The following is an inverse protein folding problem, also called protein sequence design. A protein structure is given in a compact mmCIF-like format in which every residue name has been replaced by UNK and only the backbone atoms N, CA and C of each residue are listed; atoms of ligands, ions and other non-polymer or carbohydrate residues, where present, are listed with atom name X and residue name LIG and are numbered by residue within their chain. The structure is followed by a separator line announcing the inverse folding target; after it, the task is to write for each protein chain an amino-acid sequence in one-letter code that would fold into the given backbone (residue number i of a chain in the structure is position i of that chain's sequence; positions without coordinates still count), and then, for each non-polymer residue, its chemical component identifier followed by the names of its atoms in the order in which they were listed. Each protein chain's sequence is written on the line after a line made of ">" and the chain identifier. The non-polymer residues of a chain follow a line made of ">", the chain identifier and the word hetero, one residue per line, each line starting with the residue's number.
data_IF_753032958298
#
_entry.id   IF_753032958298
#
_cell.length_a   1.000
_cell.length_b   1.000
_cell.length_c   1.000
_cell.angle_alpha   90.00
_cell.angle_beta   90.00
_cell.angle_gamma   90.00
#
_symmetry.space_group_name_H-M   'P 1'
#
loop_
_entity.id
_entity.type
_entity.pdbx_description
1 polymer ?
#
# COMPACT_ATOMS: atom_id res chain seq x y z
N UNK A 1 53.00 -40.84 -27.08
CA UNK A 1 52.15 -39.83 -27.16
C UNK A 1 51.03 -41.04 -26.62
N UNK A 2 50.34 -40.17 -25.82
CA UNK A 2 49.12 -40.41 -25.07
C UNK A 2 48.19 -39.27 -25.51
N UNK A 3 46.84 -39.48 -25.61
CA UNK A 3 45.94 -38.51 -26.32
C UNK A 3 44.95 -37.97 -25.70
N UNK A 4 45.46 -36.75 -25.92
CA UNK A 4 44.85 -35.86 -25.23
C UNK A 4 43.13 -35.91 -25.18
N UNK A 5 42.33 -36.37 -24.66
CA UNK A 5 40.81 -36.53 -25.32
C UNK A 5 40.08 -37.01 -24.13
N UNK A 6 39.97 -37.28 -22.92
CA UNK A 6 39.82 -37.65 -22.04
C UNK A 6 38.86 -37.15 -21.01
N UNK A 7 38.36 -35.90 -21.63
CA UNK A 7 37.83 -34.86 -20.39
C UNK A 7 36.58 -35.01 -20.24
N UNK A 8 35.74 -34.77 -21.76
CA UNK A 8 34.69 -34.49 -21.80
C UNK A 8 33.47 -35.83 -21.39
N UNK A 9 33.71 -36.82 -21.99
CA UNK A 9 33.11 -38.39 -21.46
C UNK A 9 32.83 -38.20 -20.01
N UNK A 10 33.91 -37.77 -19.10
CA UNK A 10 33.39 -37.89 -17.35
C UNK A 10 33.12 -36.96 -17.47
N UNK A 11 33.25 -35.49 -18.01
CA UNK A 11 32.07 -34.76 -17.54
C UNK A 11 30.62 -34.77 -17.70
N UNK A 12 30.24 -35.50 -19.04
CA UNK A 12 28.99 -35.86 -19.21
C UNK A 12 28.51 -36.55 -18.16
N UNK A 13 29.32 -37.90 -18.03
CA UNK A 13 29.20 -38.65 -16.95
C UNK A 13 28.61 -38.20 -15.51
N UNK A 14 29.25 -37.26 -15.02
CA UNK A 14 29.16 -36.69 -13.96
C UNK A 14 27.74 -35.92 -14.04
N UNK A 15 27.40 -34.76 -15.31
CA UNK A 15 26.67 -33.96 -15.48
C UNK A 15 25.36 -35.03 -15.10
N UNK A 16 25.39 -35.96 -16.05
CA UNK A 16 24.21 -36.59 -15.85
C UNK A 16 23.70 -37.49 -14.93
N UNK A 17 24.71 -38.00 -13.39
CA UNK A 17 24.57 -38.13 -12.35
C UNK A 17 24.12 -36.87 -11.44
N UNK A 18 24.42 -36.11 -11.43
CA UNK A 18 24.08 -34.63 -11.32
C UNK A 18 22.59 -34.24 -11.26
N UNK A 19 22.14 -34.44 -12.91
CA UNK A 19 21.06 -34.18 -12.95
C UNK A 19 19.72 -35.56 -12.52
N UNK A 20 20.44 -36.41 -12.58
CA UNK A 20 19.71 -37.41 -11.75
C UNK A 20 19.00 -37.59 -10.55
N UNK A 21 20.40 -36.69 -9.32
CA UNK A 21 20.29 -36.67 -8.11
C UNK A 21 19.37 -35.73 -7.94
N UNK A 22 19.38 -34.50 -8.79
CA UNK A 22 18.45 -32.89 -8.65
C UNK A 22 17.17 -33.31 -9.03
N UNK A 23 16.94 -34.23 -9.93
CA UNK A 23 15.20 -34.85 -10.17
C UNK A 23 14.95 -35.28 -8.93
N UNK A 24 15.43 -36.39 -8.38
CA UNK A 24 15.48 -37.29 -6.93
C UNK A 24 15.25 -36.18 -5.46
N UNK A 25 15.88 -35.20 -6.05
CA UNK A 25 15.88 -33.96 -4.92
C UNK A 25 14.35 -33.27 -5.21
N UNK A 26 14.15 -32.74 -6.14
CA UNK A 26 12.66 -32.24 -6.86
C UNK A 26 11.73 -33.50 -6.69
N UNK A 27 11.63 -34.12 -6.75
CA UNK A 27 10.38 -35.27 -6.40
C UNK A 27 11.00 -35.08 -5.05
N UNK A 28 11.31 -35.58 -4.58
CA UNK A 28 10.95 -35.29 -2.90
C UNK A 28 10.72 -34.16 -2.23
N UNK A 29 11.21 -33.01 -3.36
CA UNK A 29 10.85 -31.60 -2.32
C UNK A 29 8.96 -31.29 -2.58
N UNK A 30 9.22 -31.64 -3.86
CA UNK A 30 7.74 -31.66 -4.72
C UNK A 30 7.01 -32.77 -3.28
N UNK A 31 7.40 -34.37 -2.98
CA UNK A 31 6.36 -35.06 -2.26
C UNK A 31 6.01 -34.14 -0.94
N UNK A 32 7.13 -33.46 -0.62
CA UNK A 32 7.16 -32.71 1.06
C UNK A 32 6.51 -31.72 0.78
N UNK A 33 6.61 -30.86 0.15
CA UNK A 33 5.41 -29.97 -0.42
C UNK A 33 4.21 -30.09 -0.32
N UNK A 34 3.80 -31.40 -0.81
CA UNK A 34 2.36 -31.88 -0.90
C UNK A 34 1.67 -32.55 0.10
N UNK A 35 2.92 -33.10 1.09
CA UNK A 35 1.97 -33.43 2.44
C UNK A 35 1.96 -31.94 3.50
N UNK A 36 3.08 -31.26 3.57
CA UNK A 36 3.19 -30.12 4.41
C UNK A 36 1.65 -29.24 3.40
N UNK A 37 1.06 -28.99 2.45
CA UNK A 37 0.35 -28.64 2.03
C UNK A 37 -0.98 -28.98 2.51
N UNK A 38 -1.29 -30.98 2.23
CA UNK A 38 -2.37 -31.61 3.38
C UNK A 38 -2.27 -31.34 4.54
N UNK A 39 -1.15 -31.01 5.29
CA UNK A 39 -1.19 -31.07 6.57
C UNK A 39 -1.99 -29.58 6.92
N UNK A 40 -1.54 -28.49 6.30
CA UNK A 40 -2.12 -27.26 6.48
C UNK A 40 -3.06 -27.16 6.11
N UNK A 41 -4.14 -27.81 4.82
CA UNK A 41 -5.42 -27.75 4.78
C UNK A 41 -6.11 -28.67 5.37
N UNK A 42 -6.24 -29.97 6.56
CA UNK A 42 -6.07 -30.69 7.44
C UNK A 42 -6.42 -29.58 8.31
N UNK A 43 -5.90 -28.45 8.41
CA UNK A 43 -6.12 -27.68 10.05
C UNK A 43 -7.43 -25.96 10.05
N UNK A 44 -7.55 -26.03 8.28
CA UNK A 44 -8.64 -24.83 7.65
C UNK A 44 -9.76 -25.81 8.19
N UNK A 45 -10.67 -24.69 9.03
CA UNK A 45 -11.73 -25.12 8.83
C UNK A 45 -12.77 -25.10 8.11
N UNK A 46 -12.95 -26.41 7.39
CA UNK A 46 -14.04 -26.30 6.22
C UNK A 46 -14.04 -24.67 5.09
N UNK A 47 -13.57 -24.60 4.47
CA UNK A 47 -13.47 -23.64 3.35
C UNK A 47 -14.54 -24.36 2.03
N UNK A 48 -15.14 -25.69 2.16
CA UNK A 48 -16.44 -25.92 1.48
C UNK A 48 -17.68 -25.01 1.79
N UNK A 49 -17.77 -24.63 3.15
CA UNK A 49 -19.31 -23.60 3.09
C UNK A 49 -18.81 -22.18 3.06
N UNK A 50 -17.33 -21.68 2.71
CA UNK A 50 -17.47 -20.11 2.62
C UNK A 50 -17.57 -20.52 1.29
N UNK A 51 -16.73 -21.11 -0.02
CA UNK A 51 -17.10 -21.62 -1.26
C UNK A 51 -18.40 -21.55 -1.94
N UNK A 52 -19.26 -22.20 -1.15
CA UNK A 52 -20.82 -22.86 -1.30
C UNK A 52 -21.59 -21.24 -1.15
N UNK A 53 -20.84 -20.72 -0.39
CA UNK A 53 -21.59 -19.39 -0.03
C UNK A 53 -21.39 -17.74 -0.83
N UNK A 54 -19.98 -18.20 -1.35
CA UNK A 54 -19.74 -17.18 -2.40
C UNK A 54 -20.46 -16.93 -3.82
N UNK A 55 -20.80 -18.57 -4.21
CA UNK A 55 -20.72 -18.90 -5.23
C UNK A 55 -22.03 -18.88 -5.70
N UNK A 56 -23.08 -19.02 -4.59
CA UNK A 56 -24.71 -18.43 -3.98
C UNK A 56 -24.69 -16.76 -4.37
N UNK A 57 -24.00 -16.46 -3.98
CA UNK A 57 -23.57 -14.83 -3.77
C UNK A 57 -23.96 -14.71 -5.23
N UNK A 58 -22.45 -14.86 -6.14
CA UNK A 58 -22.05 -14.73 -6.88
C UNK A 58 -23.33 -14.87 -8.67
N UNK A 59 -24.10 -15.93 -8.29
CA UNK A 59 -25.03 -16.57 -9.08
C UNK A 59 -26.52 -15.51 -8.86
N UNK A 60 -26.57 -15.18 -7.77
CA UNK A 60 -27.71 -14.28 -7.04
C UNK A 60 -27.87 -12.31 -8.02
N UNK A 61 -25.74 -12.53 -8.08
CA UNK A 61 -25.99 -11.17 -8.57
C UNK A 61 -25.67 -11.30 -10.28
N UNK A 62 -25.28 -12.26 -10.65
CA UNK A 62 -25.75 -12.47 -12.11
C UNK A 62 -26.84 -12.45 -12.82
N UNK A 63 -27.99 -13.08 -11.79
CA UNK A 63 -29.60 -13.39 -12.10
C UNK A 63 -29.83 -11.89 -12.40
N UNK A 64 -29.59 -11.30 -10.74
CA UNK A 64 -29.79 -9.95 -10.69
C UNK A 64 -29.19 -8.89 -11.85
N UNK A 65 -28.39 -8.93 -12.13
CA UNK A 65 -27.97 -8.08 -13.55
C UNK A 65 -28.29 -8.64 -14.94
N UNK A 66 -28.83 -9.87 -15.12
CA UNK A 66 -30.01 -10.37 -16.19
C UNK A 66 -30.94 -9.58 -16.30
N UNK A 67 -31.62 -9.32 -15.37
CA UNK A 67 -33.06 -9.13 -14.55
C UNK A 67 -32.70 -7.62 -15.22
N UNK A 68 -31.74 -7.20 -14.24
CA UNK A 68 -31.78 -5.45 -15.00
C UNK A 68 -31.79 -4.89 -16.13
N UNK A 69 -30.76 -5.73 -16.91
CA UNK A 69 -30.84 -5.41 -18.37
C UNK A 69 -32.01 -5.95 -18.91
N UNK A 70 -32.91 -6.94 -18.99
CA UNK A 70 -33.65 -7.19 -19.79
C UNK A 70 -35.24 -5.90 -19.10
N UNK A 71 -34.87 -5.33 -18.03
CA UNK A 71 -35.69 -4.06 -17.78
C UNK A 71 -35.59 -3.14 -17.97
N UNK A 72 -33.73 -2.56 -18.28
CA UNK A 72 -33.65 -1.82 -18.97
C UNK A 72 -33.79 -1.62 -21.06
N UNK A 73 -33.65 -2.78 -21.18
CA UNK A 73 -34.01 -3.24 -22.49
C UNK A 73 -35.62 -2.84 -22.88
N UNK A 74 -36.58 -2.99 -21.87
CA UNK A 74 -37.88 -2.96 -22.02
C UNK A 74 -38.03 -1.62 -21.50
N UNK A 75 -37.55 -0.90 -20.56
CA UNK A 75 -37.54 0.26 -21.16
C UNK A 75 -36.78 1.29 -21.79
N UNK A 76 -36.21 0.64 -22.45
CA UNK A 76 -35.62 1.40 -23.95
C UNK A 76 -36.83 1.55 -25.28
N UNK A 77 -37.53 0.00 -24.78
CA UNK A 77 -38.39 0.06 -25.95
C UNK A 77 -39.85 0.93 -26.06
N UNK A 78 -39.94 1.53 -24.36
CA UNK A 78 -41.05 2.24 -24.11
C UNK A 78 -40.67 3.27 -25.47
N UNK A 79 -41.79 3.62 -26.09
CA UNK A 79 -42.09 4.69 -26.61
C UNK A 79 -41.95 6.23 -26.15
N UNK A 80 -41.00 6.98 -26.50
CA UNK A 80 -40.39 8.42 -26.26
C UNK A 80 -41.54 9.39 -26.54
N UNK A 81 -42.42 10.38 -25.32
CA UNK A 81 -43.06 11.09 -25.76
C UNK A 81 -41.87 12.70 -25.98
N UNK A 82 -42.37 12.83 -27.12
CA UNK A 82 -41.26 14.30 -27.56
C UNK A 82 -41.41 15.48 -26.86
N UNK A 83 -39.92 16.01 -27.41
CA UNK A 83 -39.47 17.28 -26.90
C UNK A 83 -40.35 18.30 -27.74
N UNK A 84 -40.31 19.40 -27.20
CA UNK A 84 -40.72 20.90 -27.36
C UNK A 84 -40.15 21.94 -26.47
N UNK A 85 -39.72 22.41 -27.41
CA UNK A 85 -38.96 24.14 -26.71
C UNK A 85 -40.13 24.95 -27.26
N UNK A 86 -39.64 26.72 -26.82
CA UNK A 86 -39.89 27.32 -26.02
C UNK A 86 -41.01 28.57 -26.75
N UNK A 87 -41.53 29.06 -25.97
CA UNK A 87 -42.50 30.25 -25.77
C UNK A 87 -43.32 30.89 -25.31
N UNK A 88 -42.87 32.19 -24.72
CA UNK A 88 -44.02 32.90 -24.07
C UNK A 88 -44.86 33.52 -23.74
N UNK A 89 -46.05 33.89 -22.49
CA UNK A 89 -46.63 34.22 -22.52
C UNK A 89 -47.58 34.33 -21.21
N UNK A 90 -47.14 35.06 -20.16
CA UNK A 90 -48.20 35.42 -18.93
C UNK A 90 -49.74 35.01 -18.45
N UNK A 91 -49.20 34.65 -17.07
CA UNK A 91 -50.56 35.19 -15.91
C UNK A 91 -51.11 34.43 -15.26
N UNK A 92 -50.35 34.79 -13.99
CA UNK A 92 -51.27 34.67 -12.88
C UNK A 92 -51.50 33.20 -11.80
N UNK A 93 -50.76 33.08 -10.59
CA UNK A 93 -51.35 33.03 -9.10
C UNK A 93 -51.28 31.35 -9.00
N UNK A 94 -50.53 30.59 -7.66
CA UNK A 94 -50.57 30.17 -6.87
C UNK A 94 -49.43 29.51 -6.27
N UNK A 95 -49.04 30.88 -5.19
CA UNK A 95 -48.78 30.32 -3.75
C UNK A 95 -47.62 29.28 -3.58
N UNK A 96 -46.70 29.15 -2.52
CA UNK A 96 -45.02 29.21 -2.39
C UNK A 96 -44.16 28.41 -1.86
N UNK A 97 -42.82 28.95 -1.55
CA UNK A 97 -41.80 28.33 -0.49
C UNK A 97 -40.47 28.18 -1.81
N UNK A 98 -39.55 28.12 -1.48
CA UNK A 98 -38.62 29.47 -0.72
C UNK A 98 -37.23 29.28 -1.02
N UNK A 99 -36.71 30.66 -0.87
CA UNK A 99 -34.40 30.50 -0.97
C UNK A 99 -34.71 31.88 -2.04
N UNK A 100 -34.09 33.14 -1.46
CA UNK A 100 -32.95 32.51 -1.21
C UNK A 100 -31.97 34.11 -0.37
N UNK A 101 -31.08 34.36 0.13
CA UNK A 101 -29.87 35.15 0.71
C UNK A 101 -30.21 36.04 1.56
N UNK A 102 -29.44 35.85 2.42
CA UNK A 102 -29.34 37.40 3.32
C UNK A 102 -28.87 38.67 2.19
N UNK A 103 -29.21 39.85 2.77
CA UNK A 103 -28.10 40.22 3.90
C UNK A 103 -28.68 41.44 5.08
N UNK A 104 -28.00 41.74 6.38
CA UNK A 104 -27.79 43.12 6.78
C UNK A 104 -28.51 43.55 7.93
N UNK A 105 -27.96 43.40 8.87
CA UNK A 105 -27.89 44.94 10.06
C UNK A 105 -29.00 44.85 11.07
N UNK A 106 -28.76 44.69 11.93
CA UNK A 106 -28.75 44.67 14.06
C UNK A 106 -30.08 45.30 14.07
N UNK A 107 -30.17 44.84 15.46
CA UNK A 107 -30.02 45.33 16.85
C UNK A 107 -30.94 44.73 18.38
N UNK A 108 -30.12 45.16 19.42
CA UNK A 108 -30.84 44.53 20.74
C UNK A 108 -30.65 42.87 21.23
N UNK A 109 -29.47 42.76 21.43
CA UNK A 109 -29.15 43.04 23.23
C UNK A 109 -29.27 42.12 23.76
N UNK A 110 -28.56 41.05 23.96
CA UNK A 110 -27.48 41.48 25.27
C UNK A 110 -27.79 40.35 26.63
N UNK A 111 -26.77 40.32 27.09
CA UNK A 111 -26.69 39.27 28.39
C UNK A 111 -25.64 37.96 28.24
N UNK A 112 -24.27 38.03 28.94
CA UNK A 112 -23.86 37.27 29.71
C UNK A 112 -24.30 36.56 30.54
N UNK A 113 -24.12 35.35 30.33
CA UNK A 113 -25.18 34.49 31.28
C UNK A 113 -23.87 32.83 31.56
N UNK A 114 -23.14 32.93 32.08
CA UNK A 114 -21.54 31.94 32.87
C UNK A 114 -22.73 31.22 33.51
N UNK A 115 -22.22 30.03 33.22
CA UNK A 115 -23.03 28.40 33.64
C UNK A 115 -21.49 28.01 33.80
N UNK A 116 -21.17 28.07 35.05
CA UNK A 116 -19.93 27.32 35.62
C UNK A 116 -19.72 25.74 35.01
N UNK A 117 -18.58 25.32 34.41
CA UNK A 117 -18.37 23.60 34.48
C UNK A 117 -17.61 23.26 35.44
N UNK A 118 -18.14 22.95 36.55
CA UNK A 118 -17.33 22.39 37.95
C UNK A 118 -16.00 21.92 37.71
N UNK A 119 -15.17 22.06 38.80
CA UNK A 119 -13.40 21.83 38.75
C UNK A 119 -13.52 20.74 39.12
N UNK A 120 -13.02 19.85 38.47
CA UNK A 120 -11.84 18.40 38.81
C UNK A 120 -10.46 18.35 37.95
N UNK A 121 -9.88 18.80 38.97
CA UNK A 121 -8.30 18.59 39.56
C UNK A 121 -7.46 18.06 38.22
N UNK A 122 -7.23 19.53 37.95
CA UNK A 122 -5.87 19.47 36.91
C UNK A 122 -4.58 19.73 37.31
N UNK A 123 -3.63 18.56 37.49
CA UNK A 123 -2.20 19.15 37.75
C UNK A 123 -1.57 20.29 36.97
N UNK A 124 -0.91 20.34 37.04
CA UNK A 124 -0.32 21.97 36.58
C UNK A 124 0.32 21.24 35.49
N UNK A 125 -0.47 21.37 34.02
CA UNK A 125 0.37 21.37 32.53
C UNK A 125 0.19 22.84 31.95
N UNK A 126 0.99 23.98 31.71
CA UNK A 126 0.71 24.77 30.71
C UNK A 126 -0.01 24.46 29.57
N UNK A 127 -0.59 25.84 28.79
CA UNK A 127 -1.07 25.08 27.37
C UNK A 127 -0.15 24.88 27.03
N UNK A 128 0.30 23.46 26.27
CA UNK A 128 0.81 23.12 25.20
C UNK A 128 0.82 24.09 24.01
N UNK A 129 1.84 24.38 24.07
CA UNK A 129 2.02 24.77 22.17
C UNK A 129 1.76 24.28 21.39
N UNK A 130 0.80 24.84 20.40
CA UNK A 130 0.35 24.20 19.25
C UNK A 130 1.46 23.82 18.23
N UNK A 131 2.05 22.38 18.25
CA UNK A 131 3.19 22.55 17.33
C UNK A 131 2.70 22.29 15.97
N UNK A 132 3.02 23.58 15.13
CA UNK A 132 2.53 23.36 13.92
C UNK A 132 3.76 22.57 12.74
N UNK A 133 3.54 21.84 11.75
CA UNK A 133 3.83 21.39 10.78
C UNK A 133 3.86 22.03 9.74
N UNK A 134 4.75 22.14 8.51
CA UNK A 134 4.98 22.73 7.20
C UNK A 134 5.46 21.19 6.44
N UNK A 135 4.16 20.58 5.52
CA UNK A 135 4.98 19.71 4.64
C UNK A 135 4.64 20.62 3.08
N UNK A 136 5.46 20.98 2.55
CA UNK A 136 6.03 21.43 1.10
C UNK A 136 6.01 20.34 0.32
N UNK A 137 4.97 19.83 -0.92
CA UNK A 137 5.39 18.93 -1.52
C UNK A 137 5.04 17.50 -1.16
N UNK A 138 4.59 16.46 -2.04
CA UNK A 138 4.40 15.17 -1.60
C UNK A 138 5.04 14.20 -0.64
N UNK A 139 6.32 14.20 -0.92
CA UNK A 139 7.24 13.36 -0.05
C UNK A 139 6.92 13.73 1.39
N UNK A 140 6.88 14.98 1.53
CA UNK A 140 7.08 15.83 2.97
C UNK A 140 5.71 15.38 3.85
N UNK A 141 4.34 15.53 2.70
CA UNK A 141 3.10 15.20 3.26
C UNK A 141 3.32 14.00 3.35
N UNK A 142 3.85 13.00 3.05
CA UNK A 142 3.91 11.28 3.09
C UNK A 142 4.58 11.39 4.67
N UNK A 143 5.73 11.93 4.55
CA UNK A 143 6.75 11.73 5.83
C UNK A 143 5.74 12.33 6.84
N UNK A 144 4.79 13.29 7.05
CA UNK A 144 4.44 13.41 8.15
C UNK A 144 3.14 12.49 7.97
N UNK A 145 2.43 12.46 7.46
CA UNK A 145 1.29 11.20 7.60
C UNK A 145 2.11 10.54 7.80
N UNK A 146 2.49 9.24 7.93
CA UNK A 146 3.83 8.68 8.56
C UNK A 146 3.71 8.74 9.96
N UNK A 147 4.48 10.00 10.30
CA UNK A 147 4.46 9.85 11.82
C UNK A 147 3.66 10.83 12.28
N UNK A 148 2.11 10.93 11.86
CA UNK A 148 0.97 11.64 12.30
C UNK A 148 0.37 10.44 13.08
N UNK A 149 -0.18 9.33 11.56
CA UNK A 149 -0.85 8.46 11.60
C UNK A 149 0.12 7.29 12.17
N UNK A 150 1.23 7.14 12.72
CA UNK A 150 1.86 5.98 13.65
C UNK A 150 1.15 6.40 14.82
N UNK A 151 0.87 4.73 15.23
CA UNK A 151 0.58 4.13 16.35
C UNK A 151 1.67 4.57 17.72
N UNK A 152 1.51 4.98 18.32
CA UNK A 152 2.65 5.65 19.38
C UNK A 152 2.28 4.18 20.96
N UNK A 153 1.28 3.82 20.67
CA UNK A 153 1.51 1.85 21.45
C UNK A 153 2.67 1.58 21.61
N UNK A 154 3.01 0.84 22.82
CA UNK A 154 4.21 -0.01 23.05
C UNK A 154 4.22 -1.39 22.27
N UNK A 155 3.16 -2.00 21.92
CA UNK A 155 2.56 -2.67 20.95
C UNK A 155 3.02 -2.67 19.39
N UNK A 156 2.83 -1.54 19.10
CA UNK A 156 2.85 -0.86 17.54
C UNK A 156 4.51 -0.59 17.51
N UNK A 157 4.59 0.24 18.56
CA UNK A 157 6.22 0.54 18.16
C UNK A 157 7.08 -0.41 18.25
N UNK A 158 6.79 -2.23 19.30
CA UNK A 158 7.67 -3.09 19.05
C UNK A 158 7.20 -3.48 17.92
N UNK A 159 6.25 -3.71 17.21
CA UNK A 159 6.15 -4.54 16.26
C UNK A 159 6.73 -3.55 15.00
N UNK A 160 6.86 -2.25 14.73
CA UNK A 160 7.75 -1.62 13.68
C UNK A 160 9.12 -1.89 14.02
N UNK A 161 9.60 -2.02 15.67
CA UNK A 161 11.07 -2.04 15.69
C UNK A 161 11.36 -3.17 15.27
N UNK A 162 10.72 -4.33 15.53
CA UNK A 162 10.79 -5.56 14.83
C UNK A 162 10.96 -6.12 13.71
N UNK A 163 10.50 -4.86 12.78
CA UNK A 163 10.66 -4.77 11.31
C UNK A 163 11.82 -4.35 10.42
N UNK A 164 12.50 -3.66 11.57
CA UNK A 164 14.00 -3.01 10.95
C UNK A 164 14.49 -3.84 10.66
N UNK A 165 15.26 -3.28 9.39
CA UNK A 165 16.26 -4.69 8.86
C UNK A 165 17.42 -4.84 9.64
N UNK A 166 18.08 -5.83 9.47
CA UNK A 166 19.43 -5.98 10.46
C UNK A 166 20.95 -5.79 9.08
N UNK A 167 20.09 -6.91 8.18
CA UNK A 167 20.88 -7.33 6.98
C UNK A 167 20.73 -6.52 5.81
N UNK A 168 21.02 -5.26 5.46
CA UNK A 168 20.81 -4.85 4.31
C UNK A 168 21.76 -4.91 3.57
N UNK A 169 22.47 -5.42 2.98
CA UNK A 169 23.58 -6.45 2.43
C UNK A 169 22.96 -7.20 1.62
N UNK A 170 22.04 -8.51 2.58
CA UNK A 170 21.59 -9.87 2.24
C UNK A 170 20.52 -9.27 1.27
N UNK A 171 19.19 -8.27 1.55
CA UNK A 171 18.21 -7.51 1.32
C UNK A 171 18.09 -7.04 0.07
N UNK A 172 19.65 -6.38 0.00
CA UNK A 172 19.89 -5.30 -1.29
C UNK A 172 19.98 -6.75 -2.55
N UNK A 173 20.42 -7.74 -2.51
CA UNK A 173 20.24 -8.32 -4.00
C UNK A 173 18.36 -8.65 -4.25
N UNK A 174 17.92 -8.65 -3.04
CA UNK A 174 16.71 -9.24 -3.96
C UNK A 174 15.85 -7.90 -3.97
N UNK A 175 16.10 -6.95 -3.37
CA UNK A 175 15.46 -5.61 -3.72
C UNK A 175 15.87 -5.28 -5.17
N UNK A 176 17.04 -5.14 -5.55
CA UNK A 176 17.74 -4.83 -6.62
C UNK A 176 17.19 -5.60 -7.74
N UNK A 177 16.86 -7.08 -7.86
CA UNK A 177 16.37 -8.33 -8.79
C UNK A 177 14.95 -7.24 -8.85
N UNK A 178 14.18 -7.03 -7.91
CA UNK A 178 12.86 -6.85 -7.56
C UNK A 178 12.54 -5.24 -8.58
N UNK A 179 13.53 -4.83 -8.58
CA UNK A 179 13.51 -3.07 -8.97
C UNK A 179 14.10 -3.46 -10.18
N UNK A 180 14.78 -3.55 -10.95
CA UNK A 180 15.59 -4.08 -12.09
C UNK A 180 14.38 -5.23 -13.06
N UNK A 181 13.69 -6.59 -12.34
CA UNK A 181 12.46 -6.47 -13.75
C UNK A 181 11.26 -5.52 -13.50
N UNK A 182 11.23 -4.55 -12.56
CA UNK A 182 10.28 -3.33 -12.55
C UNK A 182 10.36 -2.58 -13.52
N UNK A 183 11.26 -2.04 -13.70
CA UNK A 183 11.96 -1.17 -14.48
C UNK A 183 12.79 -0.97 -15.47
N UNK A 184 13.38 -2.16 -16.13
CA UNK A 184 13.71 -2.61 -17.06
C UNK A 184 12.74 -2.53 -18.47
N UNK A 185 11.47 -2.79 -18.16
CA UNK A 185 10.38 -2.20 -19.52
C UNK A 185 10.68 -1.16 -19.40
N UNK A 186 10.89 -0.33 -18.82
CA UNK A 186 10.51 1.18 -18.58
C UNK A 186 11.64 1.84 -19.61
N UNK A 187 13.15 1.32 -18.81
CA UNK A 187 14.43 1.88 -19.63
C UNK A 187 14.69 1.37 -20.45
N UNK A 188 13.77 0.53 -20.99
CA UNK A 188 14.22 -0.24 -22.82
C UNK A 188 13.37 0.73 -23.74
N UNK A 189 12.14 1.40 -23.47
CA UNK A 189 12.06 1.92 -24.06
C UNK A 189 12.27 3.85 -23.67
N UNK A 190 12.75 3.68 -22.73
CA UNK A 190 13.72 5.45 -22.59
C UNK A 190 14.71 5.08 -23.61
N UNK A 191 15.34 4.60 -23.14
CA UNK A 191 17.03 4.42 -23.99
C UNK A 191 17.05 3.35 -25.02
N UNK A 192 16.25 3.12 -25.52
CA UNK A 192 16.16 1.92 -26.96
C UNK A 192 17.69 1.59 -27.51
N UNK A 193 18.47 1.23 -27.87
CA UNK A 193 19.77 0.33 -28.53
C UNK A 193 20.51 0.32 -27.34
N UNK A 194 20.34 0.01 -26.05
CA UNK A 194 21.52 0.22 -25.06
C UNK A 194 21.71 -1.55 -25.15
N UNK A 195 22.98 -2.09 -24.76
CA UNK A 195 23.36 -3.64 -24.62
C UNK A 195 22.69 -3.84 -22.91
N UNK A 196 22.29 -4.84 -22.73
CA UNK A 196 21.50 -5.75 -21.85
C UNK A 196 22.85 -4.71 -20.48
N UNK A 197 24.20 -4.84 -20.36
CA UNK A 197 24.80 -4.61 -19.30
C UNK A 197 24.61 -3.22 -19.28
N UNK A 198 24.83 -2.28 -19.90
CA UNK A 198 24.87 -0.96 -20.11
C UNK A 198 23.04 -0.54 -19.26
N UNK A 199 21.94 -1.19 -19.52
CA UNK A 199 20.54 -1.13 -18.95
C UNK A 199 21.01 -1.01 -17.43
N UNK A 200 21.85 -2.34 -17.12
CA UNK A 200 21.62 -3.16 -15.71
C UNK A 200 22.44 -1.53 -14.83
N UNK A 201 23.84 -1.42 -15.64
CA UNK A 201 24.53 -0.70 -14.92
C UNK A 201 23.88 0.92 -14.77
N UNK A 202 22.42 1.28 -15.80
CA UNK A 202 21.86 2.40 -15.21
C UNK A 202 20.83 2.16 -14.01
N UNK A 203 20.41 0.97 -14.15
CA UNK A 203 19.28 0.29 -13.12
C UNK A 203 20.12 0.75 -12.00
N UNK A 204 21.56 0.25 -12.00
CA UNK A 204 21.95 -0.22 -10.30
C UNK A 204 22.46 1.39 -10.31
N UNK A 205 22.80 2.21 -10.41
CA UNK A 205 22.90 3.83 -10.40
C UNK A 205 21.31 4.74 -10.12
N UNK A 206 20.37 4.48 -10.74
CA UNK A 206 19.05 4.81 -9.76
C UNK A 206 18.69 4.18 -8.72
N UNK A 207 19.09 2.86 -8.54
CA UNK A 207 18.66 2.04 -7.56
C UNK A 207 19.76 2.29 -6.66
N UNK A 208 20.66 2.68 -6.38
CA UNK A 208 21.72 3.05 -5.63
C UNK A 208 21.04 4.51 -4.77
N UNK A 209 20.54 5.46 -5.36
CA UNK A 209 19.41 6.69 -5.05
C UNK A 209 18.20 6.49 -4.75
N UNK A 210 17.62 5.55 -4.89
CA UNK A 210 16.01 5.00 -4.72
C UNK A 210 15.85 5.00 -3.26
N UNK A 211 14.68 4.83 -2.88
CA UNK A 211 14.32 4.90 -1.45
C UNK A 211 14.10 3.68 -1.50
N UNK A 212 13.94 2.25 -2.39
CA UNK A 212 13.72 1.37 -2.36
C UNK A 212 15.03 0.67 -1.93
N UNK A 213 16.04 1.46 -1.89
CA UNK A 213 17.44 0.48 -1.35
C UNK A 213 17.55 0.24 -0.48
N UNK A 214 17.40 -0.86 0.23
CA UNK A 214 17.74 -0.96 2.09
C UNK A 214 19.13 -0.27 2.33
N UNK A 215 19.82 0.17 1.85
CA UNK A 215 20.80 0.70 2.38
C UNK A 215 20.51 2.26 2.71
N UNK A 216 19.39 2.84 2.16
CA UNK A 216 18.96 4.48 2.12
C UNK A 216 17.73 4.25 3.32
N UNK A 217 17.52 3.02 4.13
CA UNK A 217 16.76 3.22 5.12
C UNK A 217 16.70 3.03 5.97
N UNK A 218 16.53 2.86 7.53
CA UNK A 218 17.13 3.06 8.57
C UNK A 218 17.71 1.66 8.87
N UNK A 219 18.87 1.55 9.43
CA UNK A 219 19.58 0.31 9.79
C UNK A 219 19.39 0.45 10.98
N UNK A 220 20.34 -1.11 11.51
CA UNK A 220 20.75 -0.99 12.72
C UNK A 220 21.43 -2.40 13.40
N UNK A 221 22.30 -2.55 13.82
CA UNK A 221 23.34 -2.99 13.33
C UNK A 221 22.96 -4.64 14.47
N UNK A 222 23.63 -5.67 13.94
CA UNK A 222 23.07 -6.96 13.71
C UNK A 222 22.81 -7.19 15.51
N UNK A 223 23.53 -7.44 16.32
CA UNK A 223 23.77 -7.56 17.89
C UNK A 223 22.65 -6.80 18.76
N UNK A 224 21.84 -5.45 18.05
CA UNK A 224 21.28 -4.48 18.51
C UNK A 224 19.72 -5.24 19.15
N UNK A 225 19.83 -4.19 20.30
CA UNK A 225 18.76 -4.40 21.30
C UNK A 225 17.20 -4.15 20.94
N UNK A 226 16.43 -4.61 21.50
CA UNK A 226 15.15 -4.12 21.14
C UNK A 226 14.72 -2.67 21.42
N UNK A 227 15.24 -1.96 22.76
CA UNK A 227 15.37 -0.34 22.86
C UNK A 227 15.88 0.07 22.01
N UNK A 228 18.02 -0.08 21.05
CA UNK A 228 18.20 0.04 20.44
C UNK A 228 16.87 0.63 19.01
N UNK A 229 16.91 -0.60 18.94
CA UNK A 229 15.67 -0.37 17.34
C UNK A 229 14.67 0.53 17.85
N UNK A 230 14.52 0.45 18.64
CA UNK A 230 12.99 1.28 19.00
C UNK A 230 13.48 2.93 19.16
N UNK A 231 14.74 3.21 19.39
CA UNK A 231 15.49 4.53 19.34
C UNK A 231 15.63 4.72 18.03
N UNK A 232 16.21 4.10 17.12
CA UNK A 232 16.20 4.23 15.69
C UNK A 232 15.16 4.85 14.70
N UNK A 233 14.30 4.06 15.17
CA UNK A 233 12.43 4.68 15.02
C UNK A 233 12.42 5.45 15.21
N UNK A 234 12.49 6.32 16.51
CA UNK A 234 12.10 7.64 17.33
C UNK A 234 13.20 8.69 17.25
N UNK A 235 14.14 8.24 16.70
CA UNK A 235 14.93 9.26 16.29
C UNK A 235 15.10 9.70 14.59
N UNK A 236 14.72 8.78 13.31
CA UNK A 236 13.91 8.68 12.16
C UNK A 236 12.86 9.50 12.20
N UNK A 237 11.63 9.40 13.33
CA UNK A 237 10.42 10.32 13.39
C UNK A 237 10.79 11.92 13.72
N UNK A 238 11.56 11.71 14.54
CA UNK A 238 12.26 13.46 15.51
C UNK A 238 12.77 13.87 14.19
N UNK A 239 13.64 13.05 13.51
CA UNK A 239 14.43 13.51 12.26
C UNK A 239 13.38 14.72 11.45
N UNK A 240 12.16 13.55 11.27
CA UNK A 240 11.14 14.17 10.34
C UNK A 240 10.47 15.18 10.61
N UNK A 241 10.26 15.36 12.25
CA UNK A 241 9.74 16.14 12.85
C UNK A 241 10.56 17.28 12.32
N UNK A 242 11.23 17.63 13.25
CA UNK A 242 12.37 18.66 13.61
C UNK A 242 12.31 19.37 11.61
N UNK A 243 12.74 18.30 10.55
CA UNK A 243 12.84 18.83 9.40
C UNK A 243 11.40 19.31 8.69
N UNK A 244 10.16 19.83 9.37
CA UNK A 244 8.92 19.87 9.26
C UNK A 244 8.12 20.68 10.12
N UNK A 245 8.68 21.08 11.24
CA UNK A 245 8.40 22.00 12.07
C UNK A 245 8.76 23.18 12.23
N UNK A 246 7.50 24.14 11.64
CA UNK A 246 7.79 25.68 11.60
C UNK A 246 8.05 26.14 12.84
N UNK A 247 8.89 27.00 12.75
CA UNK A 247 9.84 28.28 13.68
C UNK A 247 8.86 29.56 13.82
#
# INVERSE_FOLDING_TARGET
>A
MAPKGGNSKKESGRAKKAENEAKKQEAAATEREKKEATAWEDGAKNPKDKAAKEEKRKADLARKAENAKLLAEEEASAPSKAKAAPKTGAKKVAKPQPKPAGPGAIAAGGGLGSAEVEEGDKGEEGPKEVESFHATGIDNALDLLEVVTAKMDKASVGSQAAGIERHPERRFKAAFEAYQERELPNIKKEHPGLRLQQYKDLLYKQFQKSPENPFNQTTVTYDASKEEKIHALNAKKAQVENRLRQY
#
